data_IF_619811162604
#
_entry.id   IF_619811162604
#
_cell.length_a   1.000
_cell.length_b   1.000
_cell.length_c   1.000
_cell.angle_alpha   90.00
_cell.angle_beta   90.00
_cell.angle_gamma   90.00
#
_symmetry.space_group_name_H-M   'P 1'
#
loop_
_entity.id
_entity.type
_entity.pdbx_description
1 polymer ?
#
# COMPACT_ATOMS: atom_id res chain seq x y z
N UNK A 1 10.64 8.66 19.58
CA UNK A 1 8.99 7.88 19.52
C UNK A 1 8.20 7.89 18.28
N UNK A 2 8.33 8.83 17.42
CA UNK A 2 8.12 9.05 15.93
C UNK A 2 8.39 7.42 15.04
N UNK A 3 9.73 6.99 15.21
CA UNK A 3 10.32 5.97 14.52
C UNK A 3 9.56 4.88 14.94
N UNK A 4 9.14 4.74 16.17
CA UNK A 4 8.49 3.50 16.94
C UNK A 4 6.80 3.58 16.39
N UNK A 5 6.29 4.78 16.05
CA UNK A 5 4.90 4.37 15.82
C UNK A 5 5.26 4.26 13.69
N UNK A 6 5.91 4.93 13.22
CA UNK A 6 5.97 4.39 11.75
C UNK A 6 6.76 3.21 11.89
N UNK A 7 7.17 2.78 12.88
CA UNK A 7 7.30 0.97 12.80
C UNK A 7 6.20 0.36 12.78
N UNK A 8 5.65 0.52 14.01
CA UNK A 8 4.12 -0.41 14.36
C UNK A 8 2.77 -0.01 12.79
N UNK A 9 2.83 1.34 12.28
CA UNK A 9 2.04 1.45 10.99
C UNK A 9 2.77 1.01 10.12
N UNK A 10 3.87 0.32 9.95
CA UNK A 10 4.32 -0.51 8.88
C UNK A 10 4.30 -1.90 8.86
N UNK A 11 4.14 -2.42 10.27
CA UNK A 11 3.93 -3.49 10.25
C UNK A 11 2.69 -4.11 10.43
N UNK A 12 1.53 -3.03 10.52
CA UNK A 12 -0.23 -3.11 10.57
C UNK A 12 -0.23 -3.07 8.54
N UNK A 13 0.42 -1.97 8.18
CA UNK A 13 0.48 -2.12 6.59
C UNK A 13 0.64 -3.42 6.19
N UNK A 14 1.92 -3.91 6.55
CA UNK A 14 2.34 -5.42 6.08
C UNK A 14 1.24 -6.45 6.73
N UNK A 15 0.67 -6.64 7.20
CA UNK A 15 -0.17 -7.06 7.37
C UNK A 15 -1.35 -7.27 7.07
N UNK A 16 -2.40 -6.33 6.76
CA UNK A 16 -2.77 -5.72 5.92
C UNK A 16 -2.39 -6.04 4.49
N UNK A 17 -1.30 -6.49 3.90
CA UNK A 17 -0.73 -6.64 2.94
C UNK A 17 -0.92 -7.61 2.82
N UNK A 18 -0.52 -9.14 3.38
CA UNK A 18 -0.55 -10.70 3.39
C UNK A 18 -2.09 -10.69 3.57
N UNK A 19 -3.03 -10.40 4.17
CA UNK A 19 -4.12 -10.71 4.16
C UNK A 19 -4.65 -10.49 3.04
N UNK A 20 -4.84 -9.59 1.68
CA UNK A 20 -5.20 -9.30 0.97
C UNK A 20 -4.25 -10.29 -0.12
N UNK A 21 -3.13 -10.50 0.14
CA UNK A 21 -2.44 -11.21 -0.92
C UNK A 21 -2.95 -12.89 -0.83
N UNK A 22 -3.50 -13.21 0.44
CA UNK A 22 -4.24 -14.69 1.32
C UNK A 22 -5.51 -14.80 0.27
N UNK A 23 -6.12 -13.67 0.79
CA UNK A 23 -7.16 -13.55 0.07
C UNK A 23 -7.59 -13.85 -1.56
N UNK A 24 -6.92 -13.02 -1.94
CA UNK A 24 -6.89 -13.19 -4.09
C UNK A 24 -6.00 -14.52 -3.89
N UNK A 25 -5.04 -15.32 -3.23
CA UNK A 25 -4.26 -16.29 -3.33
C UNK A 25 -5.50 -17.32 -3.26
N UNK A 26 -6.50 -17.45 -2.39
CA UNK A 26 -7.50 -18.22 -1.81
C UNK A 26 -8.06 -18.16 -3.34
N UNK A 27 -8.81 -17.19 -3.57
CA UNK A 27 -9.96 -17.16 -5.16
C UNK A 27 -8.76 -17.54 -6.18
N UNK A 28 -7.84 -17.34 -6.09
CA UNK A 28 -6.97 -17.83 -7.23
C UNK A 28 -6.77 -19.24 -7.46
N UNK A 29 -7.03 -20.07 -6.66
CA UNK A 29 -6.37 -21.09 -6.31
C UNK A 29 -7.92 -21.84 -6.79
N UNK A 30 -9.04 -21.08 -5.87
CA UNK A 30 -10.83 -21.68 -6.21
C UNK A 30 -10.76 -21.41 -7.50
N UNK A 31 -10.52 -20.63 -8.54
CA UNK A 31 -10.85 -20.20 -9.89
C UNK A 31 -9.83 -20.80 -11.00
N UNK A 32 -9.02 -21.83 -10.45
CA UNK A 32 -7.65 -22.26 -10.88
C UNK A 32 -7.30 -20.96 -12.31
N UNK A 33 -7.72 -19.62 -12.12
CA UNK A 33 -6.98 -18.41 -12.59
C UNK A 33 -6.94 -17.61 -12.16
N UNK A 34 -5.78 -16.51 -12.39
CA UNK A 34 -5.04 -15.51 -11.18
C UNK A 34 -6.14 -14.29 -11.81
N UNK A 35 -6.91 -14.67 -10.57
CA UNK A 35 -7.68 -13.29 -9.91
C UNK A 35 -7.39 -12.43 -9.13
N UNK A 36 -7.00 -11.61 -9.51
CA UNK A 36 -7.06 -10.45 -8.39
C UNK A 36 -7.83 -9.04 -8.57
N UNK A 37 -8.37 -8.67 -7.79
CA UNK A 37 -9.65 -7.75 -7.80
C UNK A 37 -8.69 -6.41 -7.38
N UNK A 38 -9.40 -5.25 -8.09
CA UNK A 38 -8.65 -4.29 -8.33
C UNK A 38 -9.31 -3.66 -6.90
N UNK A 39 -8.53 -3.08 -6.09
CA UNK A 39 -8.68 -2.04 -4.84
C UNK A 39 -10.04 -1.28 -5.31
N UNK A 40 -9.93 -0.62 -6.33
CA UNK A 40 -10.64 0.27 -6.98
C UNK A 40 -12.28 -0.29 -7.06
N UNK A 41 -12.49 -1.17 -6.97
CA UNK A 41 -13.71 -2.38 -7.50
C UNK A 41 -14.33 -2.95 -6.27
N UNK A 42 -13.37 -2.85 -5.45
CA UNK A 42 -13.51 -3.42 -3.99
C UNK A 42 -14.06 -1.95 -2.86
N UNK A 43 -13.17 -1.22 -3.31
CA UNK A 43 -14.06 0.19 -2.53
C UNK A 43 -14.91 0.82 -2.87
N UNK A 44 -15.27 1.16 -3.90
CA UNK A 44 -16.53 1.54 -5.09
C UNK A 44 -18.07 0.44 -4.70
N UNK A 45 -17.98 -0.31 -4.42
CA UNK A 45 -18.89 -1.17 -3.87
C UNK A 45 -19.05 -1.15 -2.37
N UNK A 46 -18.13 -1.17 -1.78
CA UNK A 46 -18.21 -1.30 -0.29
C UNK A 46 -18.75 0.40 1.01
N UNK A 47 -17.87 1.12 -0.17
CA UNK A 47 -17.87 2.57 0.45
C UNK A 47 -17.70 3.70 -0.77
N UNK A 48 -18.78 3.81 -1.48
CA UNK A 48 -18.84 4.38 -2.22
C UNK A 48 -18.73 5.87 -1.97
N UNK A 49 -19.41 6.70 -0.83
CA UNK A 49 -19.13 7.85 -0.24
C UNK A 49 -17.93 8.20 -0.22
N UNK A 50 -17.53 7.37 0.31
CA UNK A 50 -15.77 7.68 0.91
C UNK A 50 -14.70 7.84 -0.03
N UNK A 51 -14.97 7.10 -1.69
CA UNK A 51 -14.37 7.11 -2.33
C UNK A 51 -14.19 8.70 -3.58
N UNK A 52 -16.20 9.03 -3.17
CA UNK A 52 -16.10 10.60 -3.86
C UNK A 52 -15.90 11.62 -3.00
N UNK A 53 -15.91 11.36 -1.42
CA UNK A 53 -15.26 12.71 -0.53
C UNK A 53 -13.41 12.15 -0.87
N UNK A 54 -13.11 11.43 -1.30
CA UNK A 54 -11.40 11.31 -1.65
C UNK A 54 -10.92 11.69 -3.34
N UNK A 55 -12.28 11.83 -3.69
CA UNK A 55 -11.54 12.10 -5.54
C UNK A 55 -12.08 13.93 -5.11
N UNK A 56 -13.11 14.47 -4.56
CA UNK A 56 -13.27 15.80 -4.34
C UNK A 56 -12.02 16.25 -3.32
N UNK A 57 -11.83 15.74 -2.91
CA UNK A 57 -10.29 16.49 -1.42
C UNK A 57 -9.10 16.35 -2.98
N UNK A 58 -9.09 15.14 -3.56
CA UNK A 58 -7.74 15.15 -4.60
C UNK A 58 -7.82 16.16 -5.92
N UNK A 59 -8.99 16.21 -6.37
CA UNK A 59 -9.39 17.54 -7.25
C UNK A 59 -9.24 18.56 -6.68
N UNK A 60 -9.66 18.88 -5.29
CA UNK A 60 -9.97 20.19 -4.70
C UNK A 60 -8.21 20.84 -4.37
N UNK A 61 -7.63 19.68 -4.50
CA UNK A 61 -5.64 20.27 -3.79
C UNK A 61 -5.11 20.09 -5.07
N UNK A 62 -5.07 18.85 -5.93
CA UNK A 62 -4.16 18.75 -7.03
C UNK A 62 -4.80 18.45 -8.34
N UNK A 63 -6.18 18.85 -8.38
CA UNK A 63 -7.05 19.20 -9.80
C UNK A 63 -7.33 17.69 -10.46
N UNK A 64 -8.67 17.40 -11.27
CA UNK A 64 -8.84 16.06 -11.35
C UNK A 64 -8.05 15.35 -12.55
N UNK A 65 -6.81 15.89 -13.04
CA UNK A 65 -5.96 15.17 -14.16
C UNK A 65 -5.10 14.49 -13.04
N UNK A 66 -4.47 14.75 -11.75
CA UNK A 66 -4.45 14.51 -10.78
C UNK A 66 -4.90 12.77 -10.39
N UNK A 67 -5.80 12.89 -9.88
CA UNK A 67 -6.60 11.93 -9.87
C UNK A 67 -7.08 10.75 -10.93
N UNK A 68 -7.13 11.17 -12.25
CA UNK A 68 -7.04 10.26 -13.37
C UNK A 68 -5.92 9.55 -13.38
N UNK A 69 -5.08 9.87 -13.76
CA UNK A 69 -3.39 9.45 -14.52
C UNK A 69 -2.94 9.22 -12.73
N UNK A 70 -2.99 9.68 -11.56
CA UNK A 70 -2.06 8.65 -10.36
C UNK A 70 -2.83 7.85 -9.80
N UNK A 71 -3.88 8.61 -9.15
CA UNK A 71 -5.00 7.57 -7.95
C UNK A 71 -5.93 6.34 -8.89
N UNK A 72 -6.09 6.77 -10.44
CA UNK A 72 -7.04 5.68 -10.26
C UNK A 72 -5.77 4.03 -10.88
N UNK A 73 -5.23 4.64 -11.50
CA UNK A 73 -4.14 3.35 -11.83
C UNK A 73 -3.34 2.63 -10.38
N UNK A 74 -3.07 3.26 -9.26
CA UNK A 74 -2.98 3.09 -7.73
C UNK A 74 -3.92 2.19 -7.41
N UNK A 75 -5.03 2.52 -7.63
CA UNK A 75 -5.99 2.27 -7.06
C UNK A 75 -6.59 1.00 -7.61
N UNK A 76 -6.37 0.63 -8.95
CA UNK A 76 -6.24 -0.37 -10.07
C UNK A 76 -5.27 -1.21 -10.22
N UNK A 77 -4.53 -1.18 -8.89
CA UNK A 77 -3.39 -1.95 -8.77
C UNK A 77 -4.28 -3.34 -7.71
N UNK A 78 -3.96 -4.31 -7.65
CA UNK A 78 -4.72 -5.63 -6.62
C UNK A 78 -4.02 -4.90 -5.39
N UNK A 79 -4.46 -4.76 -4.21
CA UNK A 79 -4.71 -4.36 -2.94
C UNK A 79 -3.60 -5.05 -1.92
N UNK A 80 -2.68 -6.06 -2.57
CA UNK A 80 -1.86 -7.00 -1.65
C UNK A 80 -0.66 -5.97 -2.77
N UNK A 81 -0.87 -5.52 -3.84
CA UNK A 81 0.76 -4.69 -4.07
C UNK A 81 0.88 -3.52 -4.08
N UNK A 82 -0.59 -2.68 -3.36
CA UNK A 82 -1.05 -1.56 -3.06
C UNK A 82 -0.55 -1.13 -1.34
N UNK A 83 -0.91 -2.26 -1.01
CA UNK A 83 -0.34 -2.14 0.69
C UNK A 83 0.88 -2.70 0.83
N UNK A 84 1.34 -3.65 0.20
CA UNK A 84 2.87 -4.13 0.00
C UNK A 84 3.74 -3.11 -0.22
N UNK A 85 3.87 -2.31 -1.20
CA UNK A 85 4.55 -1.11 -1.63
C UNK A 85 4.28 -0.12 -0.73
N UNK A 86 3.61 0.17 -0.07
CA UNK A 86 3.26 1.43 1.31
C UNK A 86 3.69 1.14 2.23
N UNK A 87 3.61 0.05 2.70
CA UNK A 87 4.27 -0.86 4.17
C UNK A 87 6.35 -0.99 3.83
N UNK A 88 6.51 -0.89 2.24
CA UNK A 88 7.68 -0.92 2.16
C UNK A 88 8.57 0.28 2.11
N UNK A 89 7.53 1.32 1.70
CA UNK A 89 8.21 2.83 2.16
C UNK A 89 7.90 3.41 3.32
N UNK A 90 6.93 2.84 4.22
CA UNK A 90 7.22 3.12 5.52
C UNK A 90 7.95 2.69 6.37
N UNK A 91 8.53 1.20 5.81
CA UNK A 91 9.95 0.51 6.31
C UNK A 91 10.62 1.51 5.63
N UNK A 92 11.28 1.84 4.68
CA UNK A 92 12.36 2.38 3.91
C UNK A 92 12.70 3.62 4.83
N UNK A 93 11.34 4.45 4.99
CA UNK A 93 11.15 5.68 5.33
C UNK A 93 12.00 5.57 7.27
N UNK A 94 11.47 4.86 7.65
CA UNK A 94 11.53 4.41 9.43
C UNK A 94 13.01 3.45 9.56
N UNK A 95 13.42 2.76 8.30
CA UNK A 95 14.59 2.33 8.58
C UNK A 95 15.86 2.87 8.11
N UNK A 96 16.56 3.22 9.31
CA UNK A 96 17.83 3.86 9.02
C UNK A 96 18.81 2.75 8.61
N UNK A 97 19.60 3.28 7.76
CA UNK A 97 20.15 2.42 6.97
C UNK A 97 21.56 2.41 8.22
N UNK A 98 21.42 0.84 9.10
CA UNK A 98 22.57 0.91 10.06
C UNK A 98 23.67 1.03 9.05
N UNK A 99 24.73 2.06 9.50
CA UNK A 99 25.83 2.39 9.01
C UNK A 99 26.66 1.00 8.93
N UNK A 100 27.14 0.56 7.70
CA UNK A 100 27.53 -1.02 8.15
C UNK A 100 28.93 -0.38 8.91
N UNK A 101 29.24 -0.84 10.11
CA UNK A 101 30.34 -0.88 11.52
C UNK A 101 31.32 -0.53 10.59
N UNK A 102 31.54 1.31 10.66
CA UNK A 102 32.77 1.32 10.53
C UNK A 102 34.22 0.98 11.08
N UNK A 103 34.77 0.66 9.61
CA UNK A 103 36.83 -0.03 9.49
C UNK A 103 36.77 0.53 11.13
N UNK A 104 37.68 -0.03 11.46
CA UNK A 104 38.57 -0.27 12.70
C UNK A 104 38.23 -1.58 13.45
N UNK A 105 39.44 -2.46 13.38
CA UNK A 105 40.56 -2.54 13.81
C UNK A 105 41.63 -3.09 12.68
N UNK A 106 42.82 -2.89 12.45
CA UNK A 106 43.94 -3.18 11.87
C UNK A 106 44.64 -4.03 12.99
N UNK A 107 45.30 -5.85 12.86
CA UNK A 107 46.41 -5.92 13.73
C UNK A 107 46.90 -7.25 13.10
#
# INVERSE_FOLDING_TARGET
MIRFVLRSFAVIFLALAVIFAILDGARSVGASQFVARPLLSMWSRNAPEMLADAEATVTHYIGAQAWNVLCIPLLEQPGWLFFGVLALLFYAIGHRRERPLGRFTAR
#
